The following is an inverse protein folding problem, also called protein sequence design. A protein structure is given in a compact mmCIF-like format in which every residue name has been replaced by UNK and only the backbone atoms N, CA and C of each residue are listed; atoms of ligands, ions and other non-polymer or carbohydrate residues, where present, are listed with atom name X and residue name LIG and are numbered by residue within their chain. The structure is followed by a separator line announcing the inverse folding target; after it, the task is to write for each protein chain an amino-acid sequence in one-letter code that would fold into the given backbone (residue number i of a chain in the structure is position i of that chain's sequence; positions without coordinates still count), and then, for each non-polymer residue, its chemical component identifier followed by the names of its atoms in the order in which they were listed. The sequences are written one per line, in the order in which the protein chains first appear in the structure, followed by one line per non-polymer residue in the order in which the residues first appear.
data_IF_113961865553
#
_entry.id   IF_113961865553
#
_cell.length_a   1.000
_cell.length_b   1.000
_cell.length_c   1.000
_cell.angle_alpha   90.00
_cell.angle_beta   90.00
_cell.angle_gamma   90.00
#
_symmetry.space_group_name_H-M   'P 1'
#
loop_
_entity.id
_entity.type
_entity.pdbx_description
1 polymer ?
#
# COMPACT_ATOMS: atom_id res chain seq x y z
N UNK A 1 -34.15 22.54 -14.03
CA UNK A 1 -33.50 21.32 -14.42
C UNK A 1 -31.88 22.34 -13.50
N UNK A 2 -31.56 21.42 -12.90
CA UNK A 2 -29.90 21.75 -12.56
C UNK A 2 -29.16 20.95 -13.12
N UNK A 3 -27.87 21.58 -13.41
CA UNK A 3 -26.74 21.09 -14.31
C UNK A 3 -26.00 19.76 -13.62
N UNK A 4 -26.21 18.47 -13.86
CA UNK A 4 -25.38 17.19 -13.14
C UNK A 4 -23.35 18.20 -13.50
N UNK A 5 -22.96 18.22 -12.59
CA UNK A 5 -21.53 18.38 -12.40
C UNK A 5 -21.25 16.99 -12.37
N UNK A 6 -20.38 16.29 -13.46
CA UNK A 6 -19.66 15.32 -12.82
C UNK A 6 -18.06 15.82 -12.73
N UNK A 7 -17.94 15.97 -11.61
CA UNK A 7 -16.64 15.94 -11.13
C UNK A 7 -15.55 14.81 -11.17
N UNK A 8 -15.16 14.82 -12.23
CA UNK A 8 -13.96 13.76 -12.55
C UNK A 8 -13.32 13.50 -11.50
N UNK A 9 -13.12 12.73 -10.65
CA UNK A 9 -11.96 12.62 -9.37
C UNK A 9 -10.86 12.77 -10.16
N UNK A 10 -9.80 13.77 -10.46
CA UNK A 10 -8.68 14.34 -10.56
C UNK A 10 -8.15 14.17 -9.62
N UNK A 11 -7.65 12.99 -8.63
CA UNK A 11 -6.39 13.63 -8.04
C UNK A 11 -5.05 13.43 -8.78
N UNK A 12 -4.48 14.35 -8.65
CA UNK A 12 -2.73 14.27 -9.53
C UNK A 12 -2.43 12.60 -9.11
N UNK A 13 -2.03 11.43 -10.06
CA UNK A 13 -1.39 10.66 -10.17
C UNK A 13 -0.15 10.99 -9.96
N UNK A 14 0.63 10.16 -9.22
CA UNK A 14 2.08 11.14 -8.83
C UNK A 14 2.57 10.66 -10.33
N UNK A 15 3.26 11.89 -10.51
CA UNK A 15 3.73 11.74 -11.41
C UNK A 15 5.59 11.13 -11.73
N UNK A 16 4.91 10.13 -12.32
CA UNK A 16 6.84 9.47 -12.63
C UNK A 16 7.84 10.14 -13.11
N UNK A 17 8.72 10.18 -11.85
CA UNK A 17 10.23 10.73 -12.02
C UNK A 17 10.96 9.29 -12.59
N UNK A 18 11.95 10.05 -13.95
CA UNK A 18 12.78 9.39 -14.30
C UNK A 18 14.33 10.25 -13.54
N UNK A 19 15.01 9.28 -13.31
CA UNK A 19 16.65 9.46 -12.95
C UNK A 19 17.34 10.47 -13.89
N UNK A 20 17.00 9.66 -14.90
CA UNK A 20 17.43 10.41 -16.58
C UNK A 20 16.64 10.17 -18.11
N UNK A 21 16.83 10.85 -18.57
CA UNK A 21 16.37 10.87 -20.09
C UNK A 21 17.00 9.16 -20.54
N UNK A 22 18.15 9.23 -20.83
CA UNK A 22 18.66 7.66 -20.73
C UNK A 22 17.59 6.01 -20.19
N UNK A 23 17.46 6.87 -18.66
CA UNK A 23 16.05 5.81 -18.15
C UNK A 23 15.21 5.99 -18.68
N UNK A 24 14.75 6.98 -18.59
CA UNK A 24 13.47 7.37 -19.52
C UNK A 24 12.90 6.41 -21.10
N UNK A 25 13.94 6.72 -21.46
CA UNK A 25 14.20 5.76 -22.85
C UNK A 25 14.50 4.61 -22.69
N UNK A 26 15.07 3.55 -21.90
CA UNK A 26 14.57 2.64 -21.57
C UNK A 26 13.33 1.67 -20.95
N UNK A 27 12.63 2.59 -20.36
CA UNK A 27 11.99 2.37 -19.88
C UNK A 27 10.95 2.26 -20.96
N UNK A 28 10.92 3.38 -22.25
CA UNK A 28 10.23 2.72 -23.31
C UNK A 28 10.49 2.09 -24.46
N UNK A 29 11.43 1.50 -24.34
CA UNK A 29 12.01 0.43 -25.35
C UNK A 29 11.65 -0.64 -24.50
N UNK A 30 11.34 -0.78 -23.24
CA UNK A 30 11.08 -2.35 -22.38
C UNK A 30 9.38 -2.45 -23.01
N UNK A 31 9.07 -0.81 -22.93
CA UNK A 31 7.33 -1.45 -22.78
C UNK A 31 6.95 -1.37 -24.37
N UNK A 32 7.80 -1.02 -25.23
CA UNK A 32 7.30 -1.60 -26.56
C UNK A 32 7.58 -3.34 -26.83
N UNK A 33 8.27 -3.91 -26.24
CA UNK A 33 8.46 -5.03 -25.51
C UNK A 33 7.36 -6.03 -26.09
N UNK A 34 6.70 -6.96 -26.35
CA UNK A 34 5.50 -8.27 -26.38
C UNK A 34 4.84 -8.49 -25.18
N UNK A 35 6.14 -8.69 -24.64
CA UNK A 35 6.35 -9.35 -23.00
C UNK A 35 5.33 -8.15 -22.02
N UNK A 36 5.86 -7.03 -21.83
CA UNK A 36 5.13 -5.58 -21.52
C UNK A 36 3.51 -4.99 -21.85
N UNK A 37 3.61 -5.08 -23.63
CA UNK A 37 2.61 -5.17 -24.26
C UNK A 37 1.32 -5.64 -24.00
N UNK A 38 2.08 -6.93 -23.63
CA UNK A 38 0.58 -7.81 -23.29
C UNK A 38 0.67 -8.36 -22.00
N UNK A 39 1.69 -7.83 -21.38
CA UNK A 39 1.31 -8.28 -19.78
C UNK A 39 1.22 -9.27 -19.15
N UNK A 40 1.81 -10.26 -20.50
CA UNK A 40 2.17 -11.98 -20.12
C UNK A 40 2.67 -12.24 -18.43
N UNK A 41 3.44 -12.04 -17.90
CA UNK A 41 4.20 -12.19 -16.15
C UNK A 41 2.45 -12.05 -15.59
N UNK A 42 1.98 -10.53 -15.26
CA UNK A 42 1.10 -10.59 -14.41
C UNK A 42 -0.31 -10.93 -14.94
N UNK A 43 -0.55 -11.31 -16.05
CA UNK A 43 -1.65 -12.53 -16.17
C UNK A 43 -1.77 -14.10 -16.44
N UNK A 44 -0.14 -14.50 -16.26
CA UNK A 44 0.20 -15.92 -15.56
C UNK A 44 0.22 -15.93 -14.30
N UNK A 45 0.83 -14.58 -13.57
CA UNK A 45 0.60 -14.68 -12.04
C UNK A 45 -0.81 -14.37 -12.03
N UNK A 46 -1.44 -13.95 -12.27
CA UNK A 46 -3.21 -14.01 -11.87
C UNK A 46 -3.97 -15.43 -11.99
N UNK A 47 -3.43 -16.33 -13.10
CA UNK A 47 -3.93 -17.29 -13.64
C UNK A 47 -3.46 -18.75 -12.48
N UNK A 48 -2.18 -17.91 -11.79
CA UNK A 48 -1.45 -18.94 -10.88
C UNK A 48 -1.89 -18.87 -9.50
N UNK A 49 -2.70 -17.51 -9.36
CA UNK A 49 -2.42 -17.30 -7.74
C UNK A 49 -4.51 -17.61 -8.13
N UNK A 50 -5.41 -17.46 -9.03
CA UNK A 50 -6.48 -17.84 -8.96
C UNK A 50 -6.80 -19.37 -8.76
N UNK A 51 -6.14 -20.01 -9.88
CA UNK A 51 -6.26 -21.64 -10.38
C UNK A 51 -5.46 -22.27 -9.16
N UNK A 52 -3.80 -21.54 -8.77
CA UNK A 52 -3.62 -21.97 -6.79
C UNK A 52 -4.60 -22.43 -5.58
N UNK A 53 -5.06 -20.90 -5.84
CA UNK A 53 -6.28 -20.86 -4.67
C UNK A 53 -7.65 -21.39 -4.44
N UNK A 54 -8.06 -21.39 -5.66
CA UNK A 54 -9.06 -22.21 -5.84
C UNK A 54 -8.87 -23.98 -5.24
N UNK A 55 -7.56 -24.06 -6.07
CA UNK A 55 -7.56 -25.45 -5.85
C UNK A 55 -7.03 -26.04 -4.57
N UNK A 56 -6.44 -25.24 -3.99
CA UNK A 56 -5.89 -25.70 -2.61
C UNK A 56 -7.44 -25.22 -1.99
N UNK A 57 -8.02 -24.68 -1.81
CA UNK A 57 -9.60 -24.85 -1.05
C UNK A 57 -10.07 -26.28 -1.46
N UNK A 58 -10.28 -26.72 -3.08
CA UNK A 58 -10.76 -27.88 -3.63
C UNK A 58 -10.36 -29.16 -3.04
N UNK A 59 -8.61 -28.97 -3.08
CA UNK A 59 -8.40 -30.38 -2.34
C UNK A 59 -8.06 -30.30 -1.25
N UNK A 60 -8.72 -29.77 -0.31
CA UNK A 60 -8.19 -28.95 0.89
C UNK A 60 -7.82 -30.71 2.05
N UNK A 61 -8.73 -31.63 1.66
CA UNK A 61 -9.25 -32.34 2.47
C UNK A 61 -7.61 -33.17 2.16
N UNK A 62 -7.66 -33.50 0.87
CA UNK A 62 -6.19 -34.31 0.17
C UNK A 62 -5.01 -33.69 0.99
N UNK A 63 -4.83 -32.17 0.88
CA UNK A 63 -3.52 -31.50 1.07
C UNK A 63 -3.54 -31.76 2.66
N UNK A 64 -4.30 -32.19 3.00
CA UNK A 64 -4.26 -31.88 5.03
C UNK A 64 -4.01 -30.69 5.17
N UNK A 65 -4.36 -30.17 6.72
CA UNK A 65 -4.82 -28.98 7.45
C UNK A 65 -3.34 -28.31 7.30
N UNK A 66 -1.77 -28.88 7.49
CA UNK A 66 -0.81 -27.82 6.95
C UNK A 66 -0.41 -27.49 5.92
N UNK A 67 -0.12 -28.32 5.10
CA UNK A 67 0.14 -27.80 3.20
C UNK A 67 -0.71 -26.81 2.92
N UNK A 68 -1.86 -27.49 3.03
CA UNK A 68 -3.15 -26.49 2.58
C UNK A 68 -3.05 -24.91 3.26
N UNK A 69 -2.73 -25.01 4.47
CA UNK A 69 -2.94 -23.69 5.49
C UNK A 69 -1.65 -23.04 4.57
N UNK A 70 -0.85 -23.62 4.33
CA UNK A 70 0.65 -22.70 4.16
C UNK A 70 0.14 -21.97 2.51
N UNK A 71 0.11 -23.43 2.05
CA UNK A 71 -0.53 -23.15 0.26
C UNK A 71 -1.65 -21.24 0.28
N UNK A 72 -2.27 -21.29 1.46
CA UNK A 72 -3.68 -20.34 1.08
C UNK A 72 -3.01 -19.08 2.02
N UNK A 73 -1.97 -19.34 2.84
CA UNK A 73 -1.33 -18.36 3.20
C UNK A 73 -0.15 -17.36 2.49
N UNK A 74 0.49 -17.99 1.63
CA UNK A 74 1.54 -17.87 0.62
C UNK A 74 0.31 -17.20 -0.91
N UNK A 75 -0.22 -17.96 -1.16
CA UNK A 75 -1.13 -17.29 -2.18
C UNK A 75 -2.20 -16.70 -1.63
N UNK A 76 -2.10 -16.11 -0.58
CA UNK A 76 -3.33 -15.16 -0.44
C UNK A 76 -2.45 -13.52 0.32
N UNK A 77 -1.21 -13.58 0.72
CA UNK A 77 -0.24 -13.09 0.52
C UNK A 77 0.06 -12.57 -0.77
N UNK A 78 0.55 -12.99 -1.61
CA UNK A 78 0.46 -13.04 -3.04
C UNK A 78 -0.21 -12.41 -3.80
N UNK A 79 -1.73 -12.63 -3.56
CA UNK A 79 -2.96 -11.73 -4.52
C UNK A 79 -3.38 -10.61 -3.68
N UNK A 80 -2.52 -9.92 -2.27
CA UNK A 80 -2.53 -8.95 -1.87
C UNK A 80 -1.38 -7.86 -2.96
N UNK A 81 -0.26 -8.43 -2.61
CA UNK A 81 0.96 -8.16 -4.15
C UNK A 81 0.41 -7.68 -5.57
N UNK A 82 -0.37 -8.68 -5.64
CA UNK A 82 -0.74 -8.38 -6.67
C UNK A 82 -2.37 -7.38 -6.90
N UNK A 83 -2.74 -7.44 -5.88
CA UNK A 83 -3.99 -6.24 -5.69
C UNK A 83 -3.17 -4.88 -5.33
N UNK A 84 -2.17 -4.62 -5.39
CA UNK A 84 -1.30 -3.76 -5.57
C UNK A 84 -1.26 -3.37 -7.08
N UNK A 85 -0.05 -4.46 -7.65
CA UNK A 85 -0.13 -3.90 -9.15
C UNK A 85 -0.91 -3.96 -9.88
N UNK A 86 -2.45 -4.27 -9.66
CA UNK A 86 -3.64 -3.76 -10.25
C UNK A 86 -4.42 -2.54 -10.22
N UNK A 87 -3.83 -2.07 -8.93
CA UNK A 87 -4.21 -0.49 -8.67
C UNK A 87 -3.64 0.44 -9.31
N UNK A 88 -1.82 -0.19 -9.38
CA UNK A 88 -1.12 0.91 -10.75
C UNK A 88 -1.79 0.47 -12.04
N UNK A 89 -2.47 -0.17 -12.47
CA UNK A 89 -2.77 -0.30 -13.80
C UNK A 89 -2.39 -0.97 -14.91
N UNK A 90 -2.15 -2.11 -14.48
CA UNK A 90 -1.53 -3.69 -14.62
C UNK A 90 -2.68 -4.54 -14.42
N UNK A 91 -3.05 -5.83 -15.18
CA UNK A 91 -2.53 -6.03 -16.50
C UNK A 91 -3.02 -4.85 -17.70
N UNK A 92 -4.08 -4.32 -17.29
CA UNK A 92 -4.85 -3.43 -18.70
C UNK A 92 -5.03 -2.08 -18.18
N UNK A 93 -5.24 -1.31 -19.96
CA UNK A 93 -5.19 0.36 -19.31
C UNK A 93 -6.61 0.37 -18.84
N UNK A 94 -7.58 -0.55 -18.16
CA UNK A 94 -8.79 -0.57 -17.87
C UNK A 94 -9.21 -0.42 -16.32
N UNK A 95 -9.31 0.34 -16.18
CA UNK A 95 -8.96 0.39 -14.41
C UNK A 95 -9.90 -0.72 -13.53
N UNK A 96 -11.76 -0.36 -14.44
CA UNK A 96 -12.49 -1.26 -14.04
C UNK A 96 -11.79 -2.66 -14.26
N UNK A 97 -11.86 -3.34 -15.32
CA UNK A 97 -11.24 -4.56 -15.34
C UNK A 97 -10.25 -5.07 -14.23
N UNK A 98 -8.92 -4.19 -14.09
CA UNK A 98 -8.31 -4.54 -13.07
C UNK A 98 -8.83 -4.44 -11.32
N UNK A 99 -9.48 -3.70 -11.27
CA UNK A 99 -10.69 -3.61 -10.31
C UNK A 99 -11.24 -5.16 -10.31
N UNK A 100 -11.76 -5.71 -11.27
CA UNK A 100 -12.74 -6.73 -11.20
C UNK A 100 -11.54 -8.31 -10.48
N UNK A 101 -10.35 -8.12 -11.63
CA UNK A 101 -9.36 -8.71 -11.22
C UNK A 101 -9.26 -8.82 -9.50
N UNK A 102 -9.10 -7.49 -9.09
CA UNK A 102 -8.94 -7.85 -7.52
C UNK A 102 -9.96 -7.58 -6.20
N UNK A 103 -11.30 -7.60 -6.77
CA UNK A 103 -12.45 -7.28 -5.63
C UNK A 103 -12.71 -8.61 -5.22
N UNK A 104 -12.08 -10.22 -5.47
CA UNK A 104 -12.37 -10.79 -4.59
C UNK A 104 -11.87 -10.93 -3.36
N UNK A 105 -12.66 -11.34 -2.32
CA UNK A 105 -11.70 -11.27 -1.10
C UNK A 105 -10.87 -12.05 -0.47
N UNK A 106 -10.45 -13.07 -1.11
CA UNK A 106 -8.92 -13.82 -1.43
C UNK A 106 -8.44 -13.76 0.48
N UNK A 107 -7.74 -12.65 0.68
CA UNK A 107 -6.91 -11.91 1.78
C UNK A 107 -8.44 -11.23 2.75
N UNK A 108 -9.19 -11.51 2.25
CA UNK A 108 -10.45 -11.32 3.75
C UNK A 108 -10.66 -9.78 3.96
N UNK A 109 -9.52 -9.40 4.30
CA UNK A 109 -9.70 -7.96 4.97
C UNK A 109 -10.33 -6.66 5.20
N UNK A 110 -9.85 -6.19 3.64
CA UNK A 110 -10.23 -5.28 3.16
C UNK A 110 -10.79 -4.76 1.75
N UNK A 111 -12.27 -4.27 1.51
CA UNK A 111 -12.62 -4.03 -0.28
C UNK A 111 -10.93 -3.60 -1.41
N UNK A 112 -11.33 -4.20 -2.17
CA UNK A 112 -10.00 -3.33 -3.52
C UNK A 112 -10.27 -1.82 -3.56
N UNK A 113 -11.36 -0.90 -3.43
CA UNK A 113 -11.74 -0.49 -3.68
C UNK A 113 -10.66 0.85 -2.20
N UNK A 114 -10.92 0.61 -1.23
CA UNK A 114 -10.93 0.97 0.08
C UNK A 114 -9.16 1.38 -0.08
N UNK A 115 -8.21 -0.33 -0.41
CA UNK A 115 -6.83 -0.04 -0.65
C UNK A 115 -6.15 0.52 -1.73
N UNK A 116 -7.32 0.49 -3.00
CA UNK A 116 -6.63 1.57 -4.05
C UNK A 116 -6.99 3.46 -3.77
N UNK A 117 -7.65 3.08 -3.21
CA UNK A 117 -7.96 4.89 -2.35
C UNK A 117 -7.04 5.82 -1.50
N UNK A 118 -7.01 4.58 -0.18
CA UNK A 118 -5.61 4.59 0.24
C UNK A 118 -4.52 4.59 -0.35
N UNK A 119 -3.89 3.41 -1.33
CA UNK A 119 -2.22 3.79 -1.52
C UNK A 119 -2.02 4.64 -2.82
N UNK A 120 -2.81 5.60 -3.49
CA UNK A 120 -2.86 6.24 -4.89
C UNK A 120 -2.53 7.11 -3.70
N UNK A 121 -3.24 7.73 -2.50
CA UNK A 121 -3.41 8.90 -1.68
C UNK A 121 -1.38 9.06 -1.27
N UNK A 122 -1.20 7.54 -0.58
CA UNK A 122 -0.17 7.61 0.07
C UNK A 122 1.32 7.59 -0.85
N UNK A 123 0.96 7.10 -2.54
CA UNK A 123 2.16 7.66 -3.78
C UNK A 123 2.46 9.82 -3.82
N UNK A 124 1.48 10.08 -2.94
CA UNK A 124 2.08 11.55 -3.14
C UNK A 124 3.44 11.24 -2.00
N UNK A 125 4.48 11.95 -2.44
CA UNK A 125 6.01 11.15 -1.69
C UNK A 125 6.12 12.76 -1.37
N UNK A 126 5.48 13.63 -1.23
CA UNK A 126 5.79 15.40 -0.47
C UNK A 126 5.18 14.65 0.65
N UNK A 127 4.08 13.89 0.65
CA UNK A 127 3.28 13.52 2.02
C UNK A 127 3.86 12.59 2.87
N UNK A 128 4.68 11.70 2.15
CA UNK A 128 4.99 10.30 2.69
C UNK A 128 5.06 10.74 4.18
N UNK A 129 4.98 9.98 5.36
CA UNK A 129 5.32 9.76 6.75
C UNK A 129 4.42 10.61 7.42
N UNK A 130 3.65 11.61 6.90
CA UNK A 130 3.00 12.50 7.16
C UNK A 130 1.66 12.13 7.75
N UNK A 131 1.77 12.06 9.40
CA UNK A 131 0.68 11.68 10.12
C UNK A 131 -0.91 11.57 9.97
N UNK A 132 -1.39 12.87 9.16
CA UNK A 132 -2.69 13.10 8.50
C UNK A 132 -2.68 12.88 7.25
N UNK A 133 -1.79 13.09 6.01
CA UNK A 133 -1.78 13.05 5.05
C UNK A 133 -1.62 11.60 4.30
N UNK A 134 -0.72 11.08 5.08
CA UNK A 134 -0.42 9.47 4.67
C UNK A 134 -1.27 8.86 5.24
N UNK A 135 -1.86 7.74 4.72
CA UNK A 135 -2.48 7.13 5.46
C UNK A 135 -2.13 5.28 5.90
N UNK A 136 -0.54 5.52 5.50
CA UNK A 136 0.16 4.09 5.86
C UNK A 136 1.41 4.94 6.42
N UNK A 137 0.66 6.36 6.89
CA UNK A 137 1.94 6.73 8.36
C UNK A 137 2.40 5.93 9.20
N UNK A 138 2.83 5.69 9.70
CA UNK A 138 3.08 4.76 11.40
C UNK A 138 3.47 6.19 12.44
N UNK A 139 3.43 7.58 12.04
CA UNK A 139 3.94 8.99 12.60
C UNK A 139 2.69 9.09 13.50
N UNK A 140 2.87 9.71 14.34
CA UNK A 140 1.89 10.67 15.41
C UNK A 140 2.33 11.97 15.15
N UNK A 141 0.95 13.07 14.81
CA UNK A 141 1.38 14.44 15.46
C UNK A 141 1.40 14.43 17.08
N UNK A 142 2.39 15.82 17.58
CA UNK A 142 2.76 15.80 18.80
C UNK A 142 1.08 15.88 19.86
N UNK A 143 0.33 16.53 19.61
CA UNK A 143 -1.03 16.35 20.24
C UNK A 143 -1.42 14.66 20.19
N UNK A 144 -1.77 13.91 18.83
CA UNK A 144 -2.53 12.98 18.93
C UNK A 144 -1.68 11.86 20.19
N UNK A 145 -0.03 12.08 20.26
CA UNK A 145 0.67 10.88 20.79
C UNK A 145 0.66 11.82 22.20
N UNK A 146 0.31 12.97 22.83
CA UNK A 146 -0.05 13.71 24.08
C UNK A 146 -1.12 12.85 24.87
N UNK A 147 -2.05 13.13 23.92
CA UNK A 147 -3.60 12.29 23.95
C UNK A 147 -3.47 10.81 23.87
N UNK A 148 -2.23 10.04 23.49
CA UNK A 148 -2.72 8.82 23.96
C UNK A 148 -2.37 7.89 25.13
N UNK A 149 -3.31 6.88 25.64
CA UNK A 149 -2.83 6.11 26.52
C UNK A 149 -1.77 5.85 26.94
N UNK A 150 -0.83 5.58 28.08
CA UNK A 150 0.30 4.85 28.20
C UNK A 150 0.74 3.57 28.13
N UNK A 151 -0.53 3.11 27.71
CA UNK A 151 -0.86 1.45 27.28
C UNK A 151 -0.87 1.00 26.05
N UNK A 152 -1.49 2.45 24.88
CA UNK A 152 -1.44 2.22 23.86
C UNK A 152 0.19 2.86 23.29
N UNK A 153 0.59 3.75 23.71
CA UNK A 153 2.03 3.86 23.99
C UNK A 153 2.48 2.98 23.38
N UNK A 154 2.87 1.90 24.72
CA UNK A 154 3.21 0.40 25.00
C UNK A 154 3.04 -0.30 23.51
N UNK A 155 1.94 -0.06 23.33
CA UNK A 155 1.42 -1.07 22.09
C UNK A 155 1.99 -0.56 20.54
N UNK A 156 2.14 0.93 20.41
CA UNK A 156 2.91 1.59 19.14
C UNK A 156 4.28 0.57 19.22
N UNK A 157 5.04 0.72 20.59
CA UNK A 157 6.17 0.89 21.00
C UNK A 157 6.66 -0.58 20.22
N UNK A 158 6.07 -1.77 20.71
CA UNK A 158 5.97 -3.02 20.95
C UNK A 158 5.57 -3.17 19.14
N UNK A 159 4.92 -2.72 17.89
CA UNK A 159 4.44 -2.52 16.92
C UNK A 159 5.65 -2.57 16.13
N UNK A 160 6.68 -1.42 16.83
CA UNK A 160 7.60 -0.58 16.24
C UNK A 160 8.86 -1.56 16.45
N UNK A 161 9.15 -3.18 16.91
CA UNK A 161 10.18 -4.26 16.62
C UNK A 161 9.37 -4.64 15.25
N UNK A 162 10.03 -5.73 14.98
CA UNK A 162 10.32 -6.03 13.91
C UNK A 162 9.23 -7.26 14.26
N UNK A 163 9.27 -7.99 14.75
CA UNK A 163 8.38 -9.50 15.60
C UNK A 163 7.21 -8.45 15.93
N UNK A 164 7.04 -7.76 16.45
CA UNK A 164 5.35 -7.06 17.40
C UNK A 164 4.78 -6.69 16.12
N UNK A 165 5.68 -5.97 15.31
CA UNK A 165 5.05 -5.53 13.59
C UNK A 165 4.38 -6.40 12.85
N UNK A 166 5.11 -8.28 12.91
CA UNK A 166 4.70 -9.07 12.04
C UNK A 166 3.04 -9.72 12.55
N UNK A 167 3.07 -9.69 14.33
CA UNK A 167 2.43 -9.74 15.39
C UNK A 167 0.97 -8.75 15.40
N UNK A 168 1.19 -7.41 15.98
CA UNK A 168 0.40 -6.65 16.19
C UNK A 168 -0.23 -6.13 15.24
N UNK A 169 0.63 -5.48 14.03
CA UNK A 169 0.51 -4.56 12.91
C UNK A 169 -0.98 -5.52 12.38
N UNK A 170 -0.93 -6.52 11.93
CA UNK A 170 -2.65 -6.78 11.49
C UNK A 170 -4.05 -6.78 12.40
N UNK A 171 -3.58 -6.85 13.60
CA UNK A 171 -4.61 -6.57 14.45
C UNK A 171 -5.05 -4.94 14.51
N UNK A 172 -3.64 -4.03 14.01
CA UNK A 172 -4.05 -2.46 14.15
C UNK A 172 -4.85 -2.37 12.86
N UNK A 173 -4.56 -3.13 11.83
CA UNK A 173 -4.89 -2.39 10.19
C UNK A 173 -6.51 -3.08 10.41
N UNK A 174 -6.80 -4.56 11.06
CA UNK A 174 -8.18 -4.81 11.13
C UNK A 174 -8.95 -4.03 11.40
N UNK A 175 -8.47 -3.19 12.80
CA UNK A 175 -9.69 -2.39 13.73
C UNK A 175 -9.34 -0.96 12.99
N UNK A 176 -8.45 -0.60 12.17
CA UNK A 176 -8.70 0.73 11.54
C UNK A 176 -9.99 0.20 10.43
N UNK A 177 -9.45 -0.92 9.44
CA UNK A 177 -10.16 -1.09 8.32
C UNK A 177 -12.15 -1.37 9.37
N UNK A 178 -12.10 -1.90 10.15
CA UNK A 178 -13.72 -2.10 10.54
C UNK A 178 -13.59 -0.39 11.11
N UNK A 179 -13.07 0.27 11.77
CA UNK A 179 -13.63 1.86 12.16
C UNK A 179 -14.09 2.35 10.50
N UNK A 180 -13.58 2.34 9.51
CA UNK A 180 -13.31 2.48 8.37
C UNK A 180 -14.76 2.55 7.28
N UNK A 181 -15.35 0.96 8.34
CA UNK A 181 -16.33 0.73 7.45
C UNK A 181 -17.21 1.33 8.25
N UNK A 182 -17.33 1.51 9.87
CA UNK A 182 -18.24 2.11 11.05
C UNK A 182 -18.45 3.51 10.02
N UNK A 183 -17.54 4.19 9.85
CA UNK A 183 -17.73 5.70 9.71
C UNK A 183 -17.92 5.48 7.98
N UNK A 184 -18.17 4.89 7.65
CA UNK A 184 -18.97 4.83 6.01
C UNK A 184 -20.40 4.66 6.08
N UNK A 185 -20.75 4.02 7.11
CA UNK A 185 -22.23 3.75 8.15
C UNK A 185 -23.08 4.84 8.62
N UNK A 186 -21.86 5.71 9.39
CA UNK A 186 -22.39 6.71 10.33
C UNK A 186 -22.45 7.73 9.61
N UNK A 187 -21.80 8.38 8.45
CA UNK A 187 -21.32 9.46 7.58
C UNK A 187 -22.55 8.99 6.59
N UNK A 188 -23.46 8.18 6.14
CA UNK A 188 -23.95 7.83 5.17
C UNK A 188 -23.21 7.89 3.30
N UNK A 189 -22.13 7.68 3.64
CA UNK A 189 -21.08 7.39 2.12
C UNK A 189 -21.63 6.25 1.24
N UNK A 190 -22.59 7.03 0.78
CA UNK A 190 -23.37 6.01 -0.32
C UNK A 190 -22.52 5.00 -1.13
N UNK A 191 -21.46 5.44 -1.52
CA UNK A 191 -19.81 4.99 -2.60
C UNK A 191 -19.57 3.86 -1.52
N UNK A 192 -19.25 4.31 -0.38
CA UNK A 192 -18.63 3.76 0.76
C UNK A 192 -18.98 2.38 1.34
N UNK A 193 -20.46 2.78 1.26
CA UNK A 193 -21.56 1.82 1.95
C UNK A 193 -22.01 0.62 0.89
N UNK A 194 -21.62 1.11 -0.09
CA UNK A 194 -21.83 0.21 -1.46
C UNK A 194 -20.43 -0.93 -1.86
N UNK A 195 -19.49 -0.05 -1.48
CA UNK A 195 -17.95 -1.05 -1.71
C UNK A 195 -17.91 -1.93 -0.36
N UNK A 196 -18.76 -1.94 0.85
CA UNK A 196 -18.34 -2.46 1.93
C UNK A 196 -19.49 -3.97 1.80
N UNK A 197 -20.55 -3.54 1.56
CA UNK A 197 -21.43 -4.25 1.37
C UNK A 197 -21.25 -5.27 0.17
N UNK A 198 -20.54 -5.19 -0.87
CA UNK A 198 -20.21 -5.58 -1.86
C UNK A 198 -18.76 -6.86 -1.79
N UNK A 199 -18.33 -5.69 -0.82
CA UNK A 199 -16.92 -6.93 -0.38
C UNK A 199 -17.41 -7.81 0.78
N UNK A 200 -18.12 -7.60 1.62
CA UNK A 200 -18.94 -8.79 2.49
C UNK A 200 -20.11 -9.43 1.96
N UNK A 201 -20.60 -9.13 0.79
CA UNK A 201 -20.97 -10.13 0.31
C UNK A 201 -20.48 -11.27 -0.56
N UNK A 202 -19.64 -10.83 -0.89
CA UNK A 202 -18.31 -11.93 -1.81
C UNK A 202 -17.44 -12.28 -0.44
N UNK A 203 -17.10 -12.00 0.64
CA UNK A 203 -16.83 -12.56 1.50
C UNK A 203 -17.68 -13.93 2.35
N UNK A 204 -18.71 -13.64 2.79
CA UNK A 204 -19.59 -14.45 3.43
C UNK A 204 -19.77 -15.39 2.09
N UNK A 205 -20.00 -15.36 0.91
CA UNK A 205 -20.19 -16.36 -0.22
C UNK A 205 -18.96 -17.11 -0.52
N UNK A 206 -18.00 -16.59 -0.43
CA UNK A 206 -16.73 -17.45 -0.48
C UNK A 206 -16.32 -18.17 0.95
N UNK A 207 -16.67 -17.72 2.10
CA UNK A 207 -16.50 -18.01 3.18
C UNK A 207 -17.15 -19.60 3.40
N UNK A 208 -18.54 -19.25 3.20
CA UNK A 208 -19.83 -20.15 2.79
C UNK A 208 -19.51 -21.61 2.36
N UNK A 209 -18.94 -20.83 1.08
CA UNK A 209 -18.82 -22.01 0.09
C UNK A 209 -17.33 -23.07 0.42
N UNK A 210 -16.27 -22.09 1.00
CA UNK A 210 -15.63 -22.85 1.62
C UNK A 210 -15.52 -23.85 2.62
N UNK A 211 -16.67 -23.43 3.57
CA UNK A 211 -17.42 -24.37 4.78
C UNK A 211 -17.57 -26.03 3.87
N UNK A 212 -18.30 -25.84 2.64
CA UNK A 212 -18.44 -27.62 1.96
C UNK A 212 -17.14 -27.95 1.73
N UNK A 213 -15.93 -27.50 1.44
CA UNK A 213 -14.69 -28.39 1.60
C UNK A 213 -13.89 -29.00 2.65
N UNK A 214 -14.44 -28.23 3.97
CA UNK A 214 -14.21 -28.62 5.66
C UNK A 214 -13.08 -27.56 6.02
N UNK A 215 -13.02 -26.30 4.89
CA UNK A 215 -12.35 -25.16 6.10
C UNK A 215 -13.44 -24.43 6.63
N UNK A 216 -13.57 -24.32 8.13
CA UNK A 216 -14.30 -23.42 8.82
C UNK A 216 -13.72 -22.16 9.15
N UNK A 217 -15.44 -21.19 8.70
CA UNK A 217 -14.82 -19.58 8.66
C UNK A 217 -13.71 -19.33 9.71
N UNK A 218 -13.90 -19.39 10.92
CA UNK A 218 -13.09 -19.14 12.07
C UNK A 218 -11.35 -19.47 11.61
N UNK A 219 -11.37 -20.67 11.37
CA UNK A 219 -10.03 -21.39 10.63
C UNK A 219 -9.44 -20.49 10.04
N UNK A 220 -10.20 -20.13 8.64
CA UNK A 220 -9.66 -19.86 7.71
C UNK A 220 -9.13 -18.21 8.08
N UNK A 221 -9.95 -17.14 8.76
CA UNK A 221 -9.92 -15.90 9.32
C UNK A 221 -8.32 -15.78 9.65
N UNK A 222 -8.20 -16.83 11.06
CA UNK A 222 -7.23 -16.79 11.78
C UNK A 222 -6.06 -17.48 11.93
N UNK A 223 -6.21 -18.94 10.49
CA UNK A 223 -4.97 -18.84 10.54
C UNK A 223 -4.55 -18.90 9.03
N UNK A 224 -5.45 -18.42 8.04
CA UNK A 224 -5.12 -18.04 6.88
C UNK A 224 -4.92 -16.49 6.91
N UNK A 225 -6.24 -16.02 7.14
CA UNK A 225 -5.77 -14.50 6.50
C UNK A 225 -5.05 -13.55 7.59
N UNK A 226 -5.48 -13.56 9.04
CA UNK A 226 -4.57 -13.23 9.79
C UNK A 226 -3.02 -13.20 9.45
N UNK A 227 -2.21 -14.52 9.31
CA UNK A 227 -0.77 -14.67 8.82
C UNK A 227 -0.68 -14.16 7.57
N UNK A 228 -2.06 -14.52 6.64
CA UNK A 228 -1.32 -13.62 5.47
C UNK A 228 -0.76 -12.13 5.14
N UNK A 229 -1.62 -11.82 6.37
CA UNK A 229 -1.48 -9.96 6.51
C UNK A 229 0.11 -9.92 7.43
N UNK A 230 -0.40 -10.98 8.22
CA UNK A 230 0.52 -10.70 8.98
C UNK A 230 2.81 -10.84 8.13
N UNK A 231 2.35 -11.50 6.92
CA UNK A 231 3.67 -11.47 6.00
C UNK A 231 3.71 -10.44 5.35
N UNK A 232 2.33 -9.87 4.92
CA UNK A 232 2.94 -8.55 3.90
C UNK A 232 3.61 -7.31 5.17
N UNK A 233 2.96 -7.12 6.48
CA UNK A 233 4.04 -6.72 7.23
C UNK A 233 5.54 -6.63 7.29
N UNK A 234 5.94 -8.13 6.71
CA UNK A 234 7.59 -7.95 6.51
C UNK A 234 8.25 -7.22 5.67
N UNK A 235 7.60 -6.73 4.56
CA UNK A 235 7.39 -5.66 3.21
C UNK A 235 7.22 -4.50 3.89
N UNK A 236 6.59 -3.90 4.14
CA UNK A 236 6.15 -3.19 5.12
C UNK A 236 7.06 -2.50 6.68
N UNK A 237 7.72 -3.23 7.11
CA UNK A 237 8.55 -2.64 7.97
C UNK A 237 9.34 -1.97 7.74
N UNK A 238 9.50 -0.97 7.99
CA UNK A 238 10.44 0.23 7.80
C UNK A 238 10.40 0.63 6.43
N UNK A 239 9.62 0.53 5.39
CA UNK A 239 9.71 0.99 4.44
C UNK A 239 9.82 2.64 3.88
N UNK A 240 8.88 3.14 5.13
CA UNK A 240 9.33 4.57 4.97
C UNK A 240 10.28 5.18 6.41
N UNK A 241 10.82 6.40 5.70
CA UNK A 241 11.43 7.01 7.29
C UNK A 241 10.87 8.45 6.95
N UNK A 242 10.90 9.29 8.30
CA UNK A 242 10.44 10.45 8.11
C UNK A 242 11.67 11.39 7.51
N UNK A 243 12.57 11.88 6.64
CA UNK A 243 13.64 12.99 6.64
C UNK A 243 12.95 13.76 5.68
N UNK A 244 14.09 15.12 5.53
CA UNK A 244 13.53 16.42 4.71
C UNK A 244 13.39 16.23 3.23
N UNK A 245 14.03 15.64 2.72
CA UNK A 245 14.44 14.84 1.55
C UNK A 245 13.03 13.87 1.33
N UNK A 246 12.15 14.11 0.53
CA UNK A 246 11.07 13.18 0.28
C UNK A 246 11.17 12.21 -0.83
N UNK A 247 12.51 12.34 -1.61
CA UNK A 247 13.29 11.29 -2.25
C UNK A 247 13.78 10.29 -1.21
N UNK A 248 14.37 10.89 -0.77
CA UNK A 248 15.05 9.34 0.68
C UNK A 248 13.74 8.96 1.75
N UNK A 249 12.69 9.66 1.48
CA UNK A 249 11.53 8.58 2.62
C UNK A 249 11.46 6.88 2.38
N UNK A 250 11.42 6.57 0.80
CA UNK A 250 11.38 5.23 0.42
C UNK A 250 12.72 4.48 1.02
N UNK A 251 12.30 2.97 1.40
CA UNK A 251 13.38 2.11 1.29
C UNK A 251 13.97 1.88 0.00
N UNK A 252 15.04 0.77 -0.03
CA UNK A 252 15.57 0.38 -1.53
C UNK A 252 16.09 -1.05 -0.55
N UNK A 253 15.12 -2.41 -0.82
CA UNK A 253 15.24 -3.45 -0.11
C UNK A 253 16.24 -4.32 -1.05
N UNK A 254 17.27 -4.90 -1.43
CA UNK A 254 17.94 -6.17 -2.05
C UNK A 254 17.58 -7.38 -1.57
N UNK A 255 16.27 -7.54 -1.28
CA UNK A 255 15.90 -8.74 -0.94
C UNK A 255 16.53 -10.04 -1.82
N UNK A 256 16.60 -11.38 -1.45
CA UNK A 256 16.86 -12.91 -1.57
C UNK A 256 15.55 -12.76 -2.99
N UNK A 257 15.69 -13.86 -4.13
CA UNK A 257 14.46 -13.84 -4.71
C UNK A 257 13.13 -14.47 -4.14
N UNK A 258 13.39 -15.16 -2.98
CA UNK A 258 11.75 -15.80 -2.27
C UNK A 258 11.18 -14.42 -2.29
N UNK A 259 11.53 -13.38 -1.68
CA UNK A 259 10.67 -12.21 -0.91
C UNK A 259 10.92 -11.19 -2.52
N UNK A 260 11.71 -11.49 -3.38
CA UNK A 260 10.86 -10.98 -4.27
C UNK A 260 10.14 -11.23 -5.46
N UNK A 261 9.75 -13.04 -5.13
CA UNK A 261 8.51 -13.28 -6.25
C UNK A 261 7.41 -13.28 -5.22
N UNK A 262 7.44 -13.42 -3.77
CA UNK A 262 6.37 -13.27 -2.98
C UNK A 262 5.91 -11.38 -3.59
N UNK A 263 6.43 -10.54 -2.99
CA UNK A 263 6.32 -9.22 -3.51
C UNK A 263 5.93 -8.75 -4.24
N UNK A 264 6.63 -9.17 -5.43
CA UNK A 264 6.39 -8.29 -6.75
C UNK A 264 7.51 -7.81 -6.83
N UNK A 265 8.88 -7.77 -6.32
CA UNK A 265 10.06 -6.85 -6.40
C UNK A 265 9.16 -5.45 -6.01
N UNK A 266 8.24 -4.99 -5.23
CA UNK A 266 8.26 -4.13 -4.55
C UNK A 266 8.97 -3.74 -3.54
N UNK A 267 9.81 -4.80 -2.67
CA UNK A 267 11.00 -4.32 -2.12
C UNK A 267 12.16 -2.87 -2.60
N UNK A 268 11.89 -2.68 -3.98
CA UNK A 268 12.32 -1.69 -4.61
C UNK A 268 11.64 -0.55 -4.51
N UNK A 269 11.01 -0.60 -2.98
CA UNK A 269 10.07 0.63 -2.74
C UNK A 269 10.51 2.04 -3.24
N UNK A 270 11.34 2.69 -3.16
CA UNK A 270 11.79 3.80 -4.16
C UNK A 270 11.50 3.84 -5.44
N UNK A 271 12.13 3.12 -6.11
CA UNK A 271 11.44 2.73 -7.82
C UNK A 271 10.28 2.98 -8.33
N UNK A 272 9.56 1.84 -7.26
CA UNK A 272 8.14 2.24 -7.49
C UNK A 272 7.28 3.47 -7.27
N UNK A 273 7.75 4.17 -6.17
CA UNK A 273 6.81 5.66 -5.97
C UNK A 273 7.73 6.58 -7.29
N UNK A 274 8.92 6.27 -7.54
CA UNK A 274 9.13 6.97 -8.89
C UNK A 274 8.54 7.18 -9.96
N UNK A 275 8.18 5.39 -10.29
CA UNK A 275 7.64 4.77 -11.47
C UNK A 275 6.25 3.96 -11.26
N UNK A 276 5.70 4.53 -10.78
CA UNK A 276 4.31 3.85 -9.79
C UNK A 276 3.42 3.01 -11.58
N UNK A 277 3.57 3.77 -12.69
CA UNK A 277 3.48 2.14 -13.91
C UNK A 277 4.36 1.79 -14.56
N UNK A 278 5.36 1.43 -13.39
CA UNK A 278 6.28 0.38 -14.30
C UNK A 278 5.75 -0.93 -13.53
N UNK A 279 5.95 -2.31 -14.44
CA UNK A 279 5.27 -3.60 -13.98
C UNK A 279 6.17 -3.85 -13.03
N UNK A 280 5.92 -4.88 -12.19
CA UNK A 280 6.03 -5.46 -11.17
C UNK A 280 7.76 -5.93 -11.34
N UNK A 281 7.47 -6.94 -12.65
CA UNK A 281 8.92 -7.22 -13.13
C UNK A 281 9.97 -6.47 -13.83
N UNK A 282 9.54 -5.29 -14.11
CA UNK A 282 10.49 -4.37 -14.57
C UNK A 282 11.45 -3.73 -13.15
N UNK A 283 10.78 -3.80 -11.88
CA UNK A 283 11.42 -3.02 -11.16
C UNK A 283 12.84 -2.84 -10.71
N UNK A 284 13.28 -4.29 -10.30
CA UNK A 284 14.47 -4.75 -10.23
C UNK A 284 15.64 -4.40 -11.39
N UNK A 285 15.13 -4.91 -12.93
CA UNK A 285 16.30 -4.43 -13.78
C UNK A 285 16.14 -2.74 -13.78
N UNK A 286 15.52 -1.94 -13.87
CA UNK A 286 15.36 -0.92 -13.93
C UNK A 286 16.09 0.18 -12.47
N UNK A 287 16.12 -0.34 -11.48
CA UNK A 287 17.07 -0.54 -9.92
C UNK A 287 18.48 -0.46 -10.69
N UNK A 288 18.75 -1.81 -10.82
CA UNK A 288 20.38 -2.65 -11.20
C UNK A 288 20.59 -1.94 -12.41
N UNK A 289 20.40 -1.03 -13.03
CA UNK A 289 21.05 -0.45 -14.82
C UNK A 289 20.99 0.89 -13.49
N UNK A 290 20.22 1.30 -12.78
CA UNK A 290 20.68 2.87 -12.19
C UNK A 290 20.88 2.78 -10.60
N UNK A 291 21.38 1.38 -9.82
CA UNK A 291 21.84 1.60 -8.72
C UNK A 291 22.26 2.68 -7.84
N UNK A 292 23.62 3.53 -8.57
CA UNK A 292 24.32 4.56 -7.69
C UNK A 292 23.19 5.41 -7.71
N UNK A 293 22.89 5.88 -8.68
CA UNK A 293 21.92 7.07 -8.48
C UNK A 293 20.79 6.64 -7.70
N UNK A 294 20.10 5.44 -7.45
CA UNK A 294 18.70 5.37 -6.58
C UNK A 294 19.69 5.20 -5.33
N UNK A 295 20.60 4.78 -5.20
CA UNK A 295 20.89 5.09 -3.58
C UNK A 295 21.82 6.12 -3.52
N UNK A 296 22.15 7.05 -4.25
CA UNK A 296 22.58 8.62 -3.96
C UNK A 296 21.10 9.19 -3.61
N UNK A 297 20.23 9.18 -4.26
CA UNK A 297 18.77 9.32 -4.33
C UNK A 297 17.86 9.49 -3.12
N UNK A 298 18.17 8.47 -2.54
CA UNK A 298 17.41 7.44 -1.01
C UNK A 298 18.53 8.24 0.13
N UNK A 299 19.59 9.02 0.05
CA UNK A 299 20.77 9.09 0.79
C UNK A 299 21.09 7.77 1.62
N UNK A 300 21.55 6.55 0.62
CA UNK A 300 21.73 5.52 1.19
C UNK A 300 20.58 5.06 1.87
N UNK A 301 19.31 4.60 1.98
CA UNK A 301 18.51 3.91 2.63
C UNK A 301 18.45 3.20 1.99
N UNK A 302 19.06 1.84 1.90
CA UNK A 302 19.48 0.49 1.60
C UNK A 302 19.30 -0.53 2.39
N UNK A 303 19.01 -1.87 2.22
CA UNK A 303 18.85 -2.52 3.33
C UNK A 303 19.19 -4.06 2.54
N UNK A 304 19.93 -4.82 2.59
CA UNK A 304 20.68 -6.12 2.17
C UNK A 304 19.44 -7.16 2.74
N UNK A 305 18.51 -7.31 2.44
CA UNK A 305 17.13 -8.05 2.80
C UNK A 305 16.49 -7.75 4.00
N UNK A 306 15.10 -8.54 4.61
CA UNK A 306 14.58 -8.29 5.43
C UNK A 306 15.16 -9.21 6.73
N UNK A 307 16.43 -9.79 6.73
CA UNK A 307 17.00 -10.54 7.63
C UNK A 307 17.60 -9.20 8.70
N UNK A 308 18.42 -8.14 7.86
CA UNK A 308 19.14 -6.95 8.70
C UNK A 308 18.10 -6.65 9.40
N UNK A 309 16.83 -6.45 8.98
CA UNK A 309 16.05 -5.92 9.83
C UNK A 309 15.56 -6.40 11.11
N UNK A 310 15.50 -7.64 10.66
CA UNK A 310 14.83 -8.84 11.97
C UNK A 310 16.31 -8.72 12.98
N UNK A 311 17.50 -8.78 12.55
CA UNK A 311 18.64 -8.90 13.48
C UNK A 311 18.82 -7.71 13.90
N UNK A 312 18.63 -6.53 13.59
CA UNK A 312 19.04 -5.33 14.06
C UNK A 312 17.63 -5.05 15.31
N UNK A 313 16.40 -5.19 14.51
CA UNK A 313 14.89 -4.61 14.96
C UNK A 313 13.84 -5.93 15.53
N UNK A 314 14.18 -7.11 15.80
CA UNK A 314 13.32 -8.24 16.29
C UNK A 314 12.61 -8.28 17.70
N UNK A 315 13.19 -7.08 18.25
CA UNK A 315 12.93 -6.74 19.84
C UNK A 315 13.50 -5.34 20.32
N UNK A 316 14.22 -5.07 19.40
CA UNK A 316 14.68 -2.98 19.11
C UNK A 316 13.38 -2.14 18.50
N UNK A 317 12.59 -1.59 19.15
CA UNK A 317 12.10 -0.61 18.64
C UNK A 317 12.34 0.61 17.59
N UNK A 318 11.54 0.63 16.48
CA UNK A 318 12.48 1.89 15.81
C UNK A 318 11.47 3.20 16.31
N UNK A 319 12.44 4.25 16.38
CA UNK A 319 11.96 5.27 16.78
C UNK A 319 11.08 6.35 16.44
N UNK A 320 9.95 5.89 15.85
CA UNK A 320 8.63 5.98 14.59
C UNK A 320 7.36 6.43 16.32
N UNK A 321 7.91 7.34 16.23
CA UNK A 321 6.55 8.07 17.51
C UNK A 321 5.72 9.36 16.87
N UNK A 322 6.51 10.61 17.52
CA UNK A 322 6.25 12.05 16.71
C UNK A 322 6.71 11.99 15.64
N UNK A 323 5.75 12.66 14.73
CA UNK A 323 6.85 12.97 13.32
C UNK A 323 7.76 14.08 13.55
N UNK A 324 8.85 14.21 13.48
CA UNK A 324 10.11 14.80 13.76
C UNK A 324 10.05 16.15 13.20
N UNK A 325 9.42 16.25 11.83
CA UNK A 325 9.54 17.20 11.12
C UNK A 325 7.66 18.37 10.60
N UNK A 326 6.60 17.76 11.73
CA UNK A 326 5.55 18.14 11.45
C UNK A 326 5.37 19.51 12.13
N UNK A 327 5.78 20.20 12.95
CA UNK A 327 5.32 21.39 13.68
C UNK A 327 6.00 22.65 12.24
N UNK A 328 7.28 21.60 11.60
CA UNK A 328 7.84 23.06 10.63
C UNK A 328 7.00 23.07 9.61
N UNK A 329 7.23 21.79 8.75
CA UNK A 329 6.36 21.58 7.68
C UNK A 329 4.44 22.05 7.94
N UNK A 330 4.50 22.08 8.86
CA UNK A 330 2.92 22.53 9.12
C UNK A 330 2.24 24.22 8.78
N UNK A 331 3.71 24.61 9.73
CA UNK A 331 4.23 26.16 10.12
C UNK A 331 4.29 26.74 8.76
N UNK A 332 5.40 26.22 8.03
CA UNK A 332 5.33 26.66 6.48
C UNK A 332 4.25 26.64 6.00
N UNK A 333 3.28 25.41 5.29
CA UNK A 333 1.98 25.94 5.19
C UNK A 333 0.96 26.97 5.87
N UNK A 334 0.69 27.47 7.03
CA UNK A 334 0.27 28.26 7.47
C UNK A 334 0.80 29.70 7.16
N UNK A 335 2.65 29.64 6.74
CA UNK A 335 2.87 30.55 6.55
C UNK A 335 1.99 30.98 4.96
N UNK A 336 2.24 29.79 4.17
CA UNK A 336 2.58 29.98 2.85
C UNK A 336 0.93 30.43 2.29
N UNK A 337 -0.24 29.97 3.13
CA UNK A 337 -1.57 30.53 2.84
C UNK A 337 -1.91 31.81 3.47
N UNK A 338 -1.05 32.19 4.56
CA UNK A 338 -0.88 34.07 4.88
C UNK A 338 -0.52 34.87 3.58
N UNK A 339 0.48 34.53 2.94
CA UNK A 339 1.09 34.58 2.06
C UNK A 339 0.25 35.30 0.34
N UNK A 340 0.02 33.84 0.35
CA UNK A 340 -1.02 33.80 -0.97
C UNK A 340 -2.47 34.38 -0.39
N UNK A 341 -3.12 35.11 0.63
CA UNK A 341 -4.27 35.53 1.16
C UNK A 341 -3.67 36.93 1.23
N UNK A 342 -2.46 37.10 1.70
CA UNK A 342 -2.28 39.00 1.35
C UNK A 342 -1.82 39.09 0.14
N UNK A 343 -1.37 38.38 -1.38
CA UNK A 343 -1.16 38.95 -2.38
C UNK A 343 -2.65 39.13 -3.20
N UNK A 344 -3.79 37.92 -3.19
CA UNK A 344 -4.87 38.02 -3.30
C UNK A 344 -5.75 39.73 -3.23
N UNK A 345 -5.36 40.22 -2.10
CA UNK A 345 -5.59 41.15 -1.47
C UNK A 345 -5.26 42.41 -2.26
N UNK A 346 -3.89 42.34 -2.37
CA UNK A 346 -3.56 43.56 -2.91
C UNK A 346 -3.55 43.72 -4.52
N UNK A 347 -4.21 42.45 -5.39
CA UNK A 347 -4.78 42.55 -6.69
C UNK A 347 -6.49 42.71 -6.70
N UNK A 348 -6.88 43.19 -5.69
CA UNK A 348 -8.52 43.12 -6.18
C UNK A 348 -8.50 44.78 -6.23
N UNK A 349 -8.94 44.88 -8.09
CA UNK A 349 -9.37 46.44 -8.42
C UNK A 349 -10.56 46.95 -7.23
N UNK A 350 -9.88 48.06 -6.89
CA UNK A 350 -10.68 49.35 -6.43
C UNK A 350 -11.69 49.78 -6.90
N UNK A 351 -13.11 49.08 -7.16
CA UNK A 351 -14.28 49.64 -7.78
C UNK A 351 -14.59 50.97 -7.45
N UNK A 352 -14.38 51.71 -7.57
CA UNK A 352 -14.47 53.78 -7.44
C UNK A 352 -15.90 53.89 -7.76
N UNK A 353 -17.16 54.09 -7.08
CA UNK A 353 -18.29 54.48 -7.38
C UNK A 353 -18.45 56.18 -8.09
N UNK A 354 -18.56 56.47 -8.83
CA UNK A 354 -19.31 57.64 -9.54
C UNK A 354 -19.61 57.68 -10.74
#
# INVERSE_FOLDING_TARGET
MPSTGTQSDNRPASIAHYLSEQQRGRVKQLSRSWIWRLELPTWILIGVIYTGWFVTVIYWQQLGIAMGSVLLILLSTWYMSLQHELIHGHPTRWRWVNQLLGTLPLAVWYPYGLYRDSHIQHHCDENLTHPEKDPESYYYTGEQWKYLSPLFKGVVRASNTFLGRVVLGPALDIIDTIRSAVRAFLSGDRRAIAMWLVHLGLLIGLLHWMVGYGISTLFYLLVVGYPALSLTKIRSFFEHRAVENSAARSTLNEAAWPWRLLFLNLNYHLVHHDLPALPWYGLRQIYLENRVEYQHRSEQFVVHGYNQWLEAYAFTALEIEVHPFYDSENRALVVQEQHGVIESRRHAPSIESS
#
